data_IF_253113933271
#
_entry.id   IF_253113933271
#
_cell.length_a   1.000
_cell.length_b   1.000
_cell.length_c   1.000
_cell.angle_alpha   90.00
_cell.angle_beta   90.00
_cell.angle_gamma   90.00
#
_symmetry.space_group_name_H-M   'P 1'
#
loop_
_entity.id
_entity.type
_entity.pdbx_description
1 polymer ?
#
# COMPACT_ATOMS: atom_id res chain seq x y z
N UNK A 1 -1.72 -6.06 12.94
CA UNK A 1 -2.33 -5.53 11.37
C UNK A 1 -1.24 -4.44 11.36
N UNK A 2 -1.29 -4.39 10.18
CA UNK A 2 -0.43 -2.15 9.82
C UNK A 2 -1.69 -1.89 9.23
N UNK A 3 -1.81 -0.56 9.17
CA UNK A 3 -3.23 0.34 9.01
C UNK A 3 -2.40 1.53 8.09
N UNK A 4 -2.53 1.62 6.43
CA UNK A 4 -2.04 2.34 6.11
C UNK A 4 -3.19 3.54 5.12
N UNK A 5 -2.66 5.15 5.18
CA UNK A 5 -3.68 5.82 4.30
C UNK A 5 -2.69 6.11 2.89
N UNK A 6 -2.95 5.96 1.61
CA UNK A 6 -1.99 5.69 1.08
C UNK A 6 -3.00 7.21 0.06
N UNK A 7 -1.87 8.01 -0.67
CA UNK A 7 -2.89 9.00 -1.11
C UNK A 7 -1.89 9.31 -2.22
N UNK A 8 -2.92 9.61 -3.53
CA UNK A 8 -2.19 10.25 -5.11
C UNK A 8 -2.25 11.31 -5.07
N UNK A 9 -0.85 12.51 -4.68
CA UNK A 9 -1.06 14.17 -4.80
C UNK A 9 -0.53 14.35 -6.22
N UNK A 10 -1.46 14.84 -6.58
CA UNK A 10 -1.01 15.57 -8.10
C UNK A 10 -1.81 16.75 -8.09
N UNK A 11 -0.81 17.94 -8.00
CA UNK A 11 -1.13 19.07 -7.74
C UNK A 11 -2.34 20.02 -9.15
N UNK A 12 -2.32 19.84 -10.20
CA UNK A 12 -2.72 19.71 -11.56
C UNK A 12 -4.51 18.92 -11.92
N UNK A 13 -5.38 19.10 -11.86
CA UNK A 13 -6.50 19.33 -11.73
C UNK A 13 -7.11 18.26 -12.88
N UNK A 14 -6.21 18.57 -14.36
CA UNK A 14 -6.87 17.70 -15.28
C UNK A 14 -5.75 16.62 -15.11
N UNK A 15 -4.53 16.74 -14.90
CA UNK A 15 -3.18 15.35 -14.55
C UNK A 15 -4.07 14.36 -13.78
N UNK A 16 -4.29 15.11 -12.59
CA UNK A 16 -5.09 13.96 -11.23
C UNK A 16 -6.04 13.31 -11.79
N UNK A 17 -7.07 13.55 -12.59
CA UNK A 17 -8.50 13.02 -13.35
C UNK A 17 -7.84 12.25 -13.92
N UNK A 18 -6.93 12.35 -15.07
CA UNK A 18 -6.28 11.58 -16.41
C UNK A 18 -5.79 10.29 -15.36
N UNK A 19 -5.03 10.52 -14.19
CA UNK A 19 -4.08 9.76 -13.79
C UNK A 19 -5.07 8.48 -13.57
N UNK A 20 -5.86 9.36 -12.26
CA UNK A 20 -6.67 8.02 -11.43
C UNK A 20 -7.75 7.59 -12.06
N UNK A 21 -7.94 7.68 -13.54
CA UNK A 21 -9.01 6.79 -14.46
C UNK A 21 -7.81 5.83 -14.93
N UNK A 22 -6.21 5.70 -14.93
CA UNK A 22 -5.38 4.83 -15.54
C UNK A 22 -5.37 3.77 -14.42
N UNK A 23 -5.22 4.17 -13.56
CA UNK A 23 -5.18 3.49 -12.43
C UNK A 23 -6.54 3.01 -11.42
N UNK A 24 -7.31 2.27 -12.15
CA UNK A 24 -8.37 1.31 -11.41
C UNK A 24 -8.41 0.12 -10.96
N UNK A 25 -8.86 0.18 -10.03
CA UNK A 25 -8.59 -1.12 -9.08
C UNK A 25 -7.40 -1.49 -8.57
N UNK A 26 -6.28 0.53 -8.46
CA UNK A 26 -4.79 -0.17 -7.75
C UNK A 26 -5.25 -0.35 -6.43
N UNK A 27 -6.03 -0.58 -5.72
CA UNK A 27 -5.95 -0.86 -4.36
C UNK A 27 -5.76 -2.58 -3.91
N UNK A 28 -6.38 -3.22 -5.13
CA UNK A 28 -6.06 -4.62 -4.99
C UNK A 28 -4.69 -5.08 -5.64
N UNK A 29 -4.00 -4.04 -5.79
CA UNK A 29 -1.87 -4.02 -6.38
C UNK A 29 -0.90 -3.41 -5.16
N UNK A 30 -2.07 -3.24 -3.99
CA UNK A 30 -0.71 -2.74 -2.92
C UNK A 30 -0.40 -4.01 -2.18
N UNK A 31 0.53 -3.71 -1.71
CA UNK A 31 1.30 -5.16 -0.93
C UNK A 31 2.82 -4.42 -0.42
N UNK A 32 2.92 -4.70 1.06
CA UNK A 32 4.14 -5.17 1.61
C UNK A 32 4.87 -5.87 1.37
N UNK A 33 6.55 -6.02 0.79
CA UNK A 33 7.21 -7.07 0.61
C UNK A 33 7.65 -7.15 1.77
N UNK A 34 8.35 -8.63 2.35
CA UNK A 34 8.98 -8.97 3.92
C UNK A 34 9.92 -9.76 3.15
N UNK A 35 11.22 -9.01 2.67
CA UNK A 35 12.08 -10.47 2.18
C UNK A 35 11.66 -11.30 1.40
N UNK A 36 11.38 -10.96 0.42
CA UNK A 36 10.39 -11.34 -0.87
C UNK A 36 8.67 -12.28 -0.34
N UNK A 37 8.22 -11.99 0.63
CA UNK A 37 6.82 -12.34 1.13
C UNK A 37 6.15 -11.69 1.22
N UNK A 38 4.87 -11.63 0.29
CA UNK A 38 4.03 -10.85 -0.19
C UNK A 38 3.02 -10.68 1.27
N UNK A 39 2.49 -9.93 1.58
CA UNK A 39 1.42 -9.30 2.63
C UNK A 39 0.74 -8.07 1.67
N UNK A 40 -0.57 -8.77 1.00
CA UNK A 40 -1.44 -7.96 0.48
C UNK A 40 -1.98 -7.19 0.89
N UNK A 41 -2.61 -5.66 0.99
CA UNK A 41 -3.34 -4.79 0.94
C UNK A 41 -5.21 -5.14 1.32
N UNK A 42 -5.68 -4.83 1.65
CA UNK A 42 -6.77 -5.02 1.79
C UNK A 42 -7.45 -4.01 2.05
N UNK A 43 -8.13 -3.47 0.68
CA UNK A 43 -8.42 -1.84 1.16
C UNK A 43 -10.10 -2.14 2.03
N UNK A 44 -10.66 -1.13 2.99
CA UNK A 44 -11.91 -0.47 3.56
C UNK A 44 -12.67 -1.07 2.21
N UNK A 45 -13.90 -1.52 2.69
CA UNK A 45 -15.00 -1.72 2.04
C UNK A 45 -16.23 -0.33 1.30
N UNK A 46 -16.06 -0.26 2.71
CA UNK A 46 -17.37 1.33 3.55
C UNK A 46 -17.58 2.38 2.72
N UNK A 47 -16.66 2.80 1.91
CA UNK A 47 -16.64 3.69 1.08
C UNK A 47 -16.20 3.67 -0.41
N UNK A 48 -17.24 3.82 -1.36
CA UNK A 48 -16.77 3.38 -2.95
C UNK A 48 -15.33 4.36 -3.46
N UNK A 49 -14.66 3.77 -3.49
CA UNK A 49 -12.99 3.75 -4.15
C UNK A 49 -13.08 3.73 -5.27
N UNK A 50 -13.56 3.10 -6.51
CA UNK A 50 -13.73 3.57 -7.78
C UNK A 50 -15.11 3.85 -8.06
N UNK A 51 -15.09 4.82 -7.88
CA UNK A 51 -16.55 5.55 -8.80
C UNK A 51 -17.50 4.76 -9.76
N UNK A 52 -18.62 4.81 -10.29
CA UNK A 52 -18.94 4.10 -11.44
C UNK A 52 -18.53 4.44 -12.73
N UNK A 53 -17.83 5.16 -12.55
CA UNK A 53 -17.26 6.24 -14.05
C UNK A 53 -15.81 5.56 -14.15
N UNK A 54 -15.74 4.77 -13.48
CA UNK A 54 -14.23 3.83 -13.28
C UNK A 54 -13.19 5.05 -12.65
N UNK A 55 -13.32 5.34 -12.28
CA UNK A 55 -12.18 6.73 -11.81
C UNK A 55 -11.90 6.06 -9.81
N UNK A 56 -10.51 5.92 -9.65
CA UNK A 56 -10.50 5.52 -8.29
C UNK A 56 -9.95 6.66 -7.79
N UNK A 57 -10.21 6.87 -6.52
CA UNK A 57 -9.94 7.50 -4.76
C UNK A 57 -8.71 8.35 -5.20
N UNK A 58 -7.91 9.39 -4.42
CA UNK A 58 -7.10 9.65 -4.43
C UNK A 58 -6.56 9.46 -2.87
N UNK A 59 -7.45 8.76 -2.16
CA UNK A 59 -6.89 8.29 -1.03
C UNK A 59 -7.66 7.11 -0.62
N UNK A 60 -6.80 6.13 0.06
CA UNK A 60 -7.11 4.68 0.23
C UNK A 60 -6.95 4.33 1.60
N UNK A 61 -7.79 3.97 2.52
CA UNK A 61 -7.60 2.90 4.05
C UNK A 61 -6.78 1.43 3.57
N UNK A 62 -5.81 1.29 3.92
CA UNK A 62 -5.58 -0.31 3.96
C UNK A 62 -4.93 -1.32 4.72
N UNK A 63 -5.42 -2.33 5.20
CA UNK A 63 -5.09 -3.06 6.06
C UNK A 63 -4.35 -4.33 5.71
N UNK A 64 -3.12 -4.70 6.08
CA UNK A 64 -2.37 -5.31 5.88
C UNK A 64 -1.89 -6.52 7.53
N UNK A 65 -2.78 -7.64 6.82
CA UNK A 65 -2.60 -8.38 7.96
C UNK A 65 -1.47 -9.45 7.95
N UNK A 66 -0.47 -9.89 9.02
CA UNK A 66 0.35 -10.51 8.83
C UNK A 66 0.21 -11.67 9.63
N UNK A 67 0.82 -12.60 9.35
CA UNK A 67 1.22 -14.20 9.90
C UNK A 67 2.02 -13.81 11.03
N UNK A 68 2.27 -14.39 12.29
CA UNK A 68 3.29 -14.32 13.31
C UNK A 68 5.06 -14.68 12.63
N UNK A 69 5.31 -15.64 11.16
CA UNK A 69 6.50 -15.95 10.69
C UNK A 69 6.31 -14.62 9.81
N UNK A 70 5.68 -13.49 9.11
CA UNK A 70 5.74 -12.44 8.45
C UNK A 70 6.26 -11.27 9.48
N UNK A 71 5.90 -11.51 10.59
CA UNK A 71 6.25 -10.39 11.55
C UNK A 71 7.34 -10.76 12.32
N UNK A 72 8.04 -12.22 12.67
CA UNK A 72 9.08 -12.44 12.60
C UNK A 72 10.28 -11.75 12.17
N UNK A 73 9.89 -12.11 10.92
CA UNK A 73 10.93 -11.40 9.92
C UNK A 73 10.60 -10.15 9.51
N UNK A 74 9.80 -9.66 9.48
CA UNK A 74 9.70 -8.07 9.43
C UNK A 74 10.51 -7.01 10.75
N UNK A 75 10.52 -7.97 12.02
CA UNK A 75 11.17 -7.16 12.83
C UNK A 75 13.01 -7.82 12.63
N UNK A 76 13.39 -8.86 12.05
CA UNK A 76 14.86 -8.82 11.70
C UNK A 76 16.05 -7.52 10.58
N UNK A 77 16.25 -6.72 11.62
CA UNK A 77 17.34 -5.77 11.03
C UNK A 77 17.88 -6.37 9.80
N UNK A 78 18.49 -7.39 9.60
CA UNK A 78 18.73 -7.46 8.01
C UNK A 78 17.68 -8.30 7.21
N UNK A 79 16.65 -8.12 7.09
CA UNK A 79 15.30 -8.68 6.31
C UNK A 79 14.84 -6.77 5.79
N UNK A 80 14.89 -6.87 4.75
CA UNK A 80 14.41 -5.85 3.59
C UNK A 80 12.72 -5.17 3.94
N UNK A 81 12.18 -4.76 3.79
CA UNK A 81 11.03 -4.55 4.27
C UNK A 81 10.55 -3.05 2.84
N UNK A 82 9.64 -3.86 2.07
CA UNK A 82 9.05 -2.63 0.24
C UNK A 82 7.55 -2.45 0.90
N UNK A 83 7.21 -1.13 0.58
CA UNK A 83 6.27 -0.84 0.00
C UNK A 83 5.49 -0.89 -1.31
N UNK A 84 4.54 -1.81 -1.93
CA UNK A 84 4.96 -2.14 -3.66
C UNK A 84 3.34 -1.65 -4.25
N UNK A 85 3.49 -1.16 -5.03
CA UNK A 85 2.35 -0.84 -6.14
C UNK A 85 2.42 -1.55 -7.30
N UNK A 86 1.96 -2.53 -7.19
CA UNK A 86 2.23 -3.33 -8.92
C UNK A 86 0.65 -3.33 -9.68
N UNK A 87 0.27 -2.07 -10.08
CA UNK A 87 -0.86 -1.59 -10.89
C UNK A 87 0.06 -1.52 -12.75
N UNK A 88 -0.28 -2.22 -13.24
CA UNK A 88 0.04 -1.84 -15.03
C UNK A 88 0.45 -0.80 -14.98
N UNK A 89 -0.43 0.33 -14.91
CA UNK A 89 -0.19 1.90 -15.31
C UNK A 89 0.39 2.58 -14.20
N UNK A 90 1.01 2.19 -13.45
CA UNK A 90 1.72 2.52 -12.26
C UNK A 90 2.47 1.43 -10.92
N UNK A 91 3.85 1.12 -11.47
CA UNK A 91 4.54 0.51 -10.71
C UNK A 91 5.70 1.26 -10.12
N UNK A 92 5.66 0.98 -8.48
CA UNK A 92 6.39 1.25 -7.62
C UNK A 92 6.58 0.55 -6.84
N UNK A 93 7.67 0.95 -6.40
CA UNK A 93 8.39 0.33 -5.13
C UNK A 93 9.21 1.16 -4.44
N UNK A 94 8.95 1.17 -2.88
CA UNK A 94 9.86 2.03 -1.91
C UNK A 94 10.21 0.97 -0.49
N UNK A 95 11.81 1.03 -0.48
CA UNK A 95 12.50 0.32 0.48
C UNK A 95 12.01 1.48 1.61
N UNK A 96 11.49 0.56 2.63
CA UNK A 96 11.57 0.88 4.19
C UNK A 96 12.57 1.37 4.69
N UNK A 97 13.07 2.40 5.59
CA UNK A 97 13.89 2.75 6.01
C UNK A 97 14.19 2.19 6.93
N UNK A 98 15.05 1.91 7.90
CA UNK A 98 15.44 1.18 9.31
C UNK A 98 14.44 1.72 11.18
N UNK A 99 14.74 2.78 10.59
CA UNK A 99 13.69 3.80 11.50
C UNK A 99 12.53 3.58 11.45
N UNK A 100 11.56 3.78 10.28
CA UNK A 100 10.58 3.25 9.80
C UNK A 100 9.69 2.16 10.48
N UNK A 101 10.75 0.80 9.91
CA UNK A 101 10.40 -0.39 10.25
C UNK A 101 10.31 -0.60 11.83
N UNK A 102 11.15 0.22 12.45
CA UNK A 102 11.53 -0.20 13.84
C UNK A 102 10.30 0.72 14.43
N UNK A 103 10.00 1.76 14.12
CA UNK A 103 8.76 2.14 14.38
C UNK A 103 7.48 1.51 14.54
N UNK A 104 6.95 1.16 13.05
CA UNK A 104 6.05 0.12 12.68
C UNK A 104 5.99 -1.30 13.56
N UNK A 105 7.13 -1.79 13.65
CA UNK A 105 7.34 -3.33 14.20
C UNK A 105 6.71 -3.36 15.86
N UNK A 106 6.21 -1.73 16.13
CA UNK A 106 6.00 -1.54 17.89
C UNK A 106 4.05 -1.92 17.42
N UNK A 107 3.47 -1.62 16.46
CA UNK A 107 2.02 -2.18 16.07
C UNK A 107 1.76 -3.28 16.69
N UNK A 108 2.88 -4.38 16.63
CA UNK A 108 2.40 -5.88 16.05
C UNK A 108 2.29 -6.54 17.85
N UNK A 109 1.62 -5.83 18.49
CA UNK A 109 1.92 -6.03 19.59
C UNK A 109 0.64 -7.15 20.05
#
# INVERSE_FOLDING_TARGET
ELVATVMFEINDPVRRDRFLRSITWVEKHLFIDVGGEKVAGEAETDVERTKADGKTSSVHFVHFRFTPEQIAKFRDPATQVMVVIAHENYHHMAVMQPQVKEALAKDFA
#
